data_IF_722363314467
#
_entry.id   IF_722363314467
#
_cell.length_a   1.000
_cell.length_b   1.000
_cell.length_c   1.000
_cell.angle_alpha   90.00
_cell.angle_beta   90.00
_cell.angle_gamma   90.00
#
_symmetry.space_group_name_H-M   'P 1'
#
loop_
_entity.id
_entity.type
_entity.pdbx_description
1 polymer ?
#
# COMPACT_ATOMS: atom_id res chain seq x y z
N UNK A 1 7.85 11.97 -11.03
CA UNK A 1 9.17 11.66 -10.28
C UNK A 1 9.44 10.54 -9.09
N UNK A 2 8.79 10.04 -8.20
CA UNK A 2 9.03 9.38 -7.00
C UNK A 2 9.02 7.72 -7.55
N UNK A 3 8.03 7.10 -8.10
CA UNK A 3 7.97 6.22 -9.20
C UNK A 3 8.76 5.66 -10.47
N UNK A 4 9.70 6.86 -11.20
CA UNK A 4 10.03 6.61 -11.90
C UNK A 4 11.54 6.16 -11.17
N UNK A 5 11.88 6.84 -10.34
CA UNK A 5 13.59 6.58 -9.63
C UNK A 5 13.34 5.48 -8.91
N UNK A 6 12.23 5.05 -7.85
CA UNK A 6 11.99 3.83 -7.37
C UNK A 6 12.42 2.71 -8.39
N UNK A 7 11.55 3.01 -9.80
CA UNK A 7 11.66 1.41 -11.00
C UNK A 7 13.00 2.06 -11.42
N UNK A 8 14.00 2.56 -11.45
CA UNK A 8 15.23 2.88 -11.93
C UNK A 8 16.34 2.14 -10.88
N UNK A 9 15.66 2.30 -9.57
CA UNK A 9 16.23 1.28 -8.27
C UNK A 9 16.37 0.04 -8.42
N UNK A 10 15.35 -0.64 -9.52
CA UNK A 10 14.97 -1.95 -9.35
C UNK A 10 13.84 -2.38 -8.34
N UNK A 11 13.24 -1.42 -7.38
CA UNK A 11 12.52 -1.51 -6.30
C UNK A 11 11.26 -1.78 -7.13
N UNK A 12 10.65 -3.38 -6.48
CA UNK A 12 9.21 -3.81 -6.83
C UNK A 12 8.15 -3.06 -5.91
N UNK A 13 7.08 -2.54 -6.48
CA UNK A 13 6.10 -1.72 -6.10
C UNK A 13 4.61 -2.54 -5.80
N UNK A 14 4.65 -3.14 -4.66
CA UNK A 14 3.31 -3.60 -4.44
C UNK A 14 1.71 -2.13 -3.99
N UNK A 15 0.97 -2.70 -3.95
CA UNK A 15 0.01 -1.62 -4.13
C UNK A 15 -1.42 -2.73 -4.03
N UNK A 16 -2.37 -1.88 -2.42
CA UNK A 16 -2.86 -2.46 -1.89
C UNK A 16 -4.01 -1.25 -1.75
N UNK A 17 -5.41 -1.29 -1.73
CA UNK A 17 -6.53 -0.35 -1.75
C UNK A 17 -7.67 -1.09 -0.83
N UNK A 18 -7.97 0.39 -0.18
CA UNK A 18 -9.30 0.03 0.48
C UNK A 18 -9.64 0.92 1.75
N UNK A 19 -11.11 0.93 2.07
CA UNK A 19 -11.50 2.21 3.11
C UNK A 19 -10.52 2.32 4.36
N UNK A 20 -10.29 1.26 4.92
CA UNK A 20 -9.64 1.27 6.07
C UNK A 20 -9.70 2.04 7.47
N UNK A 21 -11.39 2.07 7.61
CA UNK A 21 -11.67 3.29 8.47
C UNK A 21 -11.51 1.91 9.66
N UNK A 22 -11.30 2.76 11.08
CA UNK A 22 -10.98 1.82 12.36
C UNK A 22 -9.81 1.11 12.36
N UNK A 23 -9.03 1.64 12.06
CA UNK A 23 -7.30 0.97 12.49
C UNK A 23 -7.05 0.02 13.49
N UNK A 24 -7.04 -1.36 13.16
CA UNK A 24 -6.92 -2.27 13.80
C UNK A 24 -5.89 -3.07 13.16
N UNK A 25 -5.22 -4.23 14.02
CA UNK A 25 -4.91 -5.23 14.17
C UNK A 25 -4.69 -5.95 12.98
N UNK A 26 -5.75 -6.17 12.65
CA UNK A 26 -6.14 -7.01 10.81
C UNK A 26 -5.35 -6.28 9.94
N UNK A 27 -5.99 -4.86 9.88
CA UNK A 27 -4.64 -3.51 9.01
C UNK A 27 -3.73 -4.07 9.04
N UNK A 28 -3.13 -3.73 10.09
CA UNK A 28 -1.50 -3.84 10.20
C UNK A 28 -1.48 -5.14 10.24
N UNK A 29 -1.48 -6.40 10.39
CA UNK A 29 -1.11 -7.75 9.85
C UNK A 29 -1.20 -8.05 8.51
N UNK A 30 -2.21 -7.21 7.59
CA UNK A 30 -2.24 -7.16 6.26
C UNK A 30 -1.32 -6.70 5.26
N UNK A 31 -1.32 -5.28 5.96
CA UNK A 31 -0.09 -4.21 5.63
C UNK A 31 1.28 -5.21 5.60
N UNK A 32 1.77 -5.42 6.50
CA UNK A 32 2.38 -6.13 6.71
C UNK A 32 2.91 -7.40 6.07
N UNK A 33 1.96 -8.17 5.89
CA UNK A 33 2.36 -9.02 4.50
C UNK A 33 2.31 -8.92 3.82
N UNK A 34 1.36 -7.91 2.87
CA UNK A 34 1.47 -7.02 1.74
C UNK A 34 2.87 -6.51 1.39
N UNK A 35 3.35 -5.99 2.16
CA UNK A 35 4.64 -5.38 2.47
C UNK A 35 5.90 -6.97 2.06
N UNK A 36 5.43 -7.81 2.03
CA UNK A 36 6.50 -9.25 2.17
C UNK A 36 6.69 -9.26 0.63
N UNK A 37 5.78 -8.69 -0.18
CA UNK A 37 5.71 -9.00 -1.63
C UNK A 37 6.59 -8.29 -2.51
N UNK A 38 7.32 -6.99 -1.98
CA UNK A 38 7.95 -5.75 -2.43
C UNK A 38 8.89 -4.94 -1.73
N UNK A 39 9.36 -4.36 -2.52
CA UNK A 39 10.25 -3.02 -1.66
C UNK A 39 9.54 -1.66 -1.10
N UNK A 40 8.26 -1.73 -1.61
CA UNK A 40 8.13 -0.55 -1.65
C UNK A 40 6.32 -0.90 -1.02
N UNK A 41 5.25 -0.20 -0.34
CA UNK A 41 4.07 -0.77 -0.32
C UNK A 41 3.23 0.59 -0.07
N UNK A 42 2.69 0.49 -1.46
CA UNK A 42 1.76 2.34 -1.10
C UNK A 42 0.06 1.25 -1.26
N UNK A 43 -0.34 2.49 -0.14
CA UNK A 43 -1.78 2.10 0.28
C UNK A 43 -2.55 2.70 -0.32
N UNK A 44 -3.16 2.91 -1.12
CA UNK A 44 -4.39 3.76 -1.48
C UNK A 44 -5.66 3.22 -0.34
N UNK A 45 -6.51 4.46 -0.31
CA UNK A 45 -7.86 4.92 0.63
C UNK A 45 -8.75 5.30 -0.33
N UNK A 46 -10.21 5.02 -0.13
CA UNK A 46 -11.42 4.76 -1.01
C UNK A 46 -11.79 6.10 -0.38
N UNK A 47 -12.23 7.24 -0.50
CA UNK A 47 -12.53 8.34 -0.24
C UNK A 47 -14.39 8.45 0.27
N UNK A 48 -14.74 8.70 1.23
CA UNK A 48 -15.90 8.52 1.64
C UNK A 48 -17.51 8.83 0.96
N UNK A 49 -16.80 9.52 -0.14
CA UNK A 49 -18.16 9.80 -0.76
C UNK A 49 -18.36 8.22 -1.75
N UNK A 50 -17.64 7.78 -1.82
CA UNK A 50 -17.63 6.07 -2.73
C UNK A 50 -17.46 5.23 -1.60
N UNK A 51 -17.87 5.42 -0.31
CA UNK A 51 -18.30 3.89 0.33
C UNK A 51 -19.60 3.87 1.21
#
# INVERSE_FOLDING_TARGET
>A
MLFSKLKSEGKKIVHCHGVFDLLHVGHIKHFKEAKTFGDILVVSITPDEFV
#
